data_IF_376439508679
#
_entry.id   IF_376439508679
#
_cell.length_a   1.000
_cell.length_b   1.000
_cell.length_c   1.000
_cell.angle_alpha   90.00
_cell.angle_beta   90.00
_cell.angle_gamma   90.00
#
_symmetry.space_group_name_H-M   'P 1'
#
loop_
_entity.id
_entity.type
_entity.pdbx_description
1 polymer ?
#
# COMPACT_ATOMS: atom_id res chain seq x y z
N UNK A 1 5.13 0.15 4.26
CA UNK A 1 4.13 0.84 4.25
C UNK A 1 2.79 0.20 4.33
N UNK A 2 2.03 0.63 5.05
CA UNK A 2 0.60 -0.22 5.39
C UNK A 2 -0.66 -0.23 4.61
N UNK A 3 -1.88 -1.00 4.54
CA UNK A 3 -2.74 -0.73 3.78
C UNK A 3 -3.08 0.77 4.27
N UNK A 4 -3.26 1.14 5.31
CA UNK A 4 -3.61 2.62 5.58
C UNK A 4 -2.97 3.79 4.49
N UNK A 5 -1.91 3.71 4.80
CA UNK A 5 -1.20 4.84 4.12
C UNK A 5 -1.43 4.24 2.49
N UNK A 6 -1.73 3.13 1.97
CA UNK A 6 -1.94 2.89 1.01
C UNK A 6 -3.13 3.63 0.38
N UNK A 7 -4.17 3.42 1.40
CA UNK A 7 -5.90 4.25 1.08
C UNK A 7 -5.39 5.41 1.61
N UNK A 8 -4.55 5.69 2.05
CA UNK A 8 -4.59 7.44 1.97
C UNK A 8 -4.32 8.17 0.96
N UNK A 9 -3.09 7.44 0.03
CA UNK A 9 -2.63 8.06 -0.81
C UNK A 9 -3.68 7.80 -2.03
N UNK A 10 -4.69 7.17 -1.82
CA UNK A 10 -5.80 6.59 -2.73
C UNK A 10 -7.06 7.81 -2.75
N UNK A 11 -7.02 8.15 -1.87
CA UNK A 11 -8.07 8.94 -1.51
C UNK A 11 -8.19 10.31 -2.45
N UNK A 12 -9.32 10.60 -2.67
CA UNK A 12 -9.20 11.80 -3.77
C UNK A 12 -8.30 11.64 -5.49
N UNK A 13 -8.27 10.94 -5.31
CA UNK A 13 -7.67 10.72 -6.16
C UNK A 13 -8.91 10.05 -7.89
N UNK A 14 -9.02 10.55 -8.88
CA UNK A 14 -10.05 10.27 -9.71
C UNK A 14 -10.55 8.46 -10.00
N UNK A 15 -11.24 8.21 -10.19
CA UNK A 15 -11.57 6.92 -10.58
C UNK A 15 -10.90 6.63 -12.32
N UNK A 16 -10.45 6.01 -12.76
CA UNK A 16 -10.14 5.88 -14.08
C UNK A 16 -11.04 5.14 -14.93
N UNK A 17 -12.21 4.49 -13.99
CA UNK A 17 -13.19 4.81 -15.18
C UNK A 17 -14.87 6.17 -15.11
N UNK A 18 -14.79 6.48 -14.22
CA UNK A 18 -15.87 7.45 -14.17
C UNK A 18 -15.34 8.40 -14.06
N UNK A 19 -13.71 9.14 -13.66
CA UNK A 19 -13.48 10.60 -13.44
C UNK A 19 -14.04 10.54 -11.75
N UNK A 20 -14.93 10.13 -10.66
CA UNK A 20 -15.35 10.74 -9.66
C UNK A 20 -13.94 10.47 -8.83
N UNK A 21 -14.18 10.93 -7.68
CA UNK A 21 -12.98 11.51 -6.67
C UNK A 21 -12.88 9.77 -5.70
N UNK A 22 -12.04 9.00 -5.76
CA UNK A 22 -12.44 7.96 -4.29
C UNK A 22 -12.43 8.65 -3.30
N UNK A 23 -13.54 8.26 -2.17
CA UNK A 23 -13.86 8.77 -1.19
C UNK A 23 -12.81 9.15 0.14
N UNK A 24 -12.44 10.07 0.49
CA UNK A 24 -11.56 9.78 1.89
C UNK A 24 -11.18 8.84 2.76
N UNK A 25 -12.46 7.96 2.83
CA UNK A 25 -12.75 6.85 3.24
C UNK A 25 -12.36 5.58 2.75
N UNK A 26 -12.48 5.57 1.21
CA UNK A 26 -11.47 4.34 0.95
C UNK A 26 -10.63 3.37 1.55
N UNK A 27 -11.14 2.02 1.22
CA UNK A 27 -10.37 0.78 1.67
C UNK A 27 -9.13 0.52 0.64
N UNK A 28 -8.52 -0.13 0.74
CA UNK A 28 -7.31 -1.17 -0.41
C UNK A 28 -7.89 -2.42 -0.16
N UNK A 29 -8.46 -3.02 -0.71
CA UNK A 29 -8.60 -4.47 -1.06
C UNK A 29 -7.23 -5.08 -1.56
N UNK A 30 -6.92 -6.30 -1.10
CA UNK A 30 -5.96 -7.10 -1.73
C UNK A 30 -5.90 -8.42 -1.80
N UNK A 31 -4.67 -8.89 -2.29
CA UNK A 31 -4.21 -10.32 -2.52
C UNK A 31 -3.23 -10.81 -2.45
N UNK A 32 -2.80 -11.90 -2.23
CA UNK A 32 -1.49 -12.23 -2.81
C UNK A 32 -1.07 -12.46 -4.03
N UNK A 33 0.23 -11.68 -4.39
CA UNK A 33 0.67 -11.38 -5.98
C UNK A 33 1.76 -11.23 -6.14
N UNK A 34 2.41 -11.74 -6.57
CA UNK A 34 3.74 -11.41 -7.11
C UNK A 34 4.46 -10.10 -7.77
N UNK A 35 3.06 -9.81 -8.39
CA UNK A 35 3.31 -8.37 -9.21
C UNK A 35 2.75 -7.35 -8.47
N UNK A 36 2.57 -7.37 -6.99
CA UNK A 36 2.30 -6.80 -5.66
C UNK A 36 3.52 -6.25 -5.51
N UNK A 37 2.82 -5.41 -4.36
CA UNK A 37 3.34 -4.57 -3.64
C UNK A 37 4.24 -5.15 -1.95
N UNK A 38 5.09 -5.01 -1.49
CA UNK A 38 5.52 -4.84 -0.43
C UNK A 38 4.31 -4.45 0.66
N UNK A 39 3.77 -4.87 1.36
CA UNK A 39 2.97 -4.43 2.77
C UNK A 39 3.29 -4.66 3.78
N UNK A 40 3.37 -3.85 5.14
CA UNK A 40 3.64 -3.88 5.99
C UNK A 40 2.36 -5.43 6.83
N UNK A 41 2.62 -6.33 7.30
CA UNK A 41 2.62 -7.28 8.09
C UNK A 41 1.86 -8.39 7.02
N UNK A 42 2.26 -8.47 5.47
CA UNK A 42 1.90 -9.78 5.02
C UNK A 42 3.79 -10.13 4.42
N UNK A 43 3.55 -11.61 4.42
CA UNK A 43 4.87 -12.09 4.07
C UNK A 43 5.04 -12.35 2.53
N UNK A 44 4.38 -11.99 1.61
CA UNK A 44 4.16 -12.20 0.45
C UNK A 44 4.15 -10.69 -0.15
N UNK A 45 4.17 -10.47 -1.56
CA UNK A 45 3.83 -8.76 -1.98
C UNK A 45 1.84 -9.08 -2.03
N UNK A 46 1.34 -7.91 -2.08
CA UNK A 46 -0.04 -7.96 -1.97
C UNK A 46 -0.13 -6.94 -3.29
N UNK A 47 -0.78 -7.68 -4.28
CA UNK A 47 -1.75 -6.96 -5.26
C UNK A 47 -3.00 -5.86 -4.53
N UNK A 48 -3.07 -4.53 -4.84
CA UNK A 48 -3.72 -3.61 -4.49
C UNK A 48 -4.78 -3.37 -5.17
N UNK A 49 -6.08 -2.82 -4.71
CA UNK A 49 -7.23 -2.18 -5.63
C UNK A 49 -7.82 -1.65 -4.42
N UNK A 50 -8.82 -0.69 -4.95
CA UNK A 50 -10.00 0.17 -4.71
C UNK A 50 -10.89 0.32 -5.48
N UNK A 51 -11.96 -0.15 -4.73
CA UNK A 51 -13.70 -0.17 -5.79
C UNK A 51 -13.89 0.96 -5.83
N UNK A 52 -14.34 1.99 -6.61
CA UNK A 52 -14.78 2.92 -6.73
C UNK A 52 -16.61 2.61 -6.30
N UNK A 53 -17.32 3.10 -5.29
CA UNK A 53 -18.39 3.14 -4.56
C UNK A 53 -19.58 3.56 -5.76
N UNK A 54 -19.45 4.65 -6.58
CA UNK A 54 -19.79 5.09 -7.48
C UNK A 54 -20.30 4.48 -8.69
N UNK A 55 -19.58 4.05 -9.27
CA UNK A 55 -19.45 2.93 -10.26
C UNK A 55 -19.26 1.23 -10.38
N UNK A 56 -18.42 0.86 -9.24
CA UNK A 56 -17.95 -0.48 -9.24
C UNK A 56 -16.77 -0.89 -9.30
N UNK A 57 -16.01 0.33 -10.64
CA UNK A 57 -14.83 -0.22 -11.11
C UNK A 57 -13.44 -0.10 -9.68
N UNK A 58 -12.56 -1.49 -10.11
CA UNK A 58 -11.60 -1.67 -9.47
C UNK A 58 -10.45 -1.29 -9.79
N UNK A 59 -10.00 0.08 -9.24
CA UNK A 59 -8.78 0.46 -9.19
C UNK A 59 -7.61 0.08 -9.37
N UNK A 60 -7.13 -0.84 -9.56
CA UNK A 60 -5.49 -0.91 -9.54
C UNK A 60 -4.54 0.27 -9.29
N UNK A 61 -3.95 0.40 -7.96
CA UNK A 61 -3.31 1.21 -7.43
C UNK A 61 -2.35 1.78 -8.19
N UNK A 62 -1.62 1.14 -8.74
CA UNK A 62 -0.39 1.54 -10.32
C UNK A 62 -1.37 2.32 -11.59
N UNK A 63 -2.79 1.75 -11.73
CA UNK A 63 -3.06 2.83 -12.78
C UNK A 63 -3.98 4.27 -12.41
N UNK A 64 -4.00 4.15 -10.38
CA UNK A 64 -4.20 5.87 -10.19
C UNK A 64 -2.47 6.73 -10.13
N UNK A 65 -1.27 5.93 -10.76
CA UNK A 65 0.03 6.25 -10.31
C UNK A 65 0.07 6.44 -8.86
N UNK A 66 0.14 5.51 -8.23
CA UNK A 66 0.69 5.76 -6.82
C UNK A 66 1.73 4.64 -7.02
N UNK A 67 3.18 4.64 -6.68
CA UNK A 67 3.96 4.16 -5.72
C UNK A 67 4.17 3.36 -4.79
N UNK A 68 4.64 2.02 -4.56
CA UNK A 68 4.80 1.29 -3.43
C UNK A 68 5.91 1.99 -2.57
N UNK A 69 6.29 1.33 -1.96
CA UNK A 69 7.72 1.86 -0.68
C UNK A 69 9.05 1.78 -1.43
N UNK A 70 9.72 2.33 -2.00
CA UNK A 70 10.83 1.87 -2.90
C UNK A 70 12.27 1.61 -1.74
N UNK A 71 12.19 2.14 -0.40
CA UNK A 71 12.97 2.12 0.89
C UNK A 71 12.63 0.99 1.68
N UNK A 72 11.79 -0.06 1.78
CA UNK A 72 10.70 -1.09 2.55
C UNK A 72 12.17 -1.96 3.15
N UNK A 73 13.62 -2.15 1.97
CA UNK A 73 14.13 -2.87 2.68
C UNK A 73 15.14 -2.06 3.90
N UNK A 74 15.65 -1.03 3.20
CA UNK A 74 16.76 -0.19 4.11
C UNK A 74 15.62 0.01 5.14
N UNK A 75 14.67 0.27 5.42
CA UNK A 75 14.00 0.26 7.00
C UNK A 75 14.42 -1.01 7.99
N UNK A 76 13.87 -2.09 6.82
CA UNK A 76 13.78 -3.68 7.74
C UNK A 76 15.39 -3.67 8.11
N UNK A 77 16.42 -3.41 7.32
CA UNK A 77 18.26 -2.98 7.70
C UNK A 77 17.98 -2.45 8.62
N UNK A 78 17.61 -0.95 9.14
CA UNK A 78 17.44 -0.17 9.93
C UNK A 78 16.83 -0.62 11.36
N UNK A 79 16.04 -1.38 11.39
CA UNK A 79 15.22 -1.66 12.12
C UNK A 79 15.66 -3.00 13.05
N UNK A 80 16.22 -3.84 11.99
CA UNK A 80 16.97 -5.40 12.58
C UNK A 80 18.33 -4.31 13.17
N UNK A 81 19.16 -3.95 12.72
CA UNK A 81 20.49 -3.26 13.21
C UNK A 81 20.26 -2.41 14.32
N UNK A 82 19.12 -1.68 14.55
CA UNK A 82 19.07 -1.40 15.87
C UNK A 82 18.15 -1.95 17.01
N UNK A 83 17.41 -3.52 16.88
CA UNK A 83 17.18 -4.68 17.51
C UNK A 83 18.18 -5.05 18.08
N UNK A 84 19.38 -5.39 17.12
CA UNK A 84 20.71 -5.78 17.50
C UNK A 84 21.57 -4.99 18.89
N UNK A 85 21.60 -3.37 18.59
CA UNK A 85 22.13 -2.98 19.02
C UNK A 85 21.10 -2.29 20.73
N UNK A 86 20.18 -2.80 21.12
CA UNK A 86 19.71 -2.65 22.26
C UNK A 86 19.57 -4.20 23.06
N UNK A 87 19.94 -4.97 21.59
CA UNK A 87 20.34 -6.24 22.84
C UNK A 87 21.63 -6.67 22.73
N UNK A 88 22.63 -5.73 22.69
CA UNK A 88 23.96 -5.96 22.93
C UNK A 88 24.61 -5.50 23.92
N UNK A 89 23.43 -3.75 24.07
CA UNK A 89 24.20 -3.10 24.96
C UNK A 89 22.78 -2.53 26.08
N UNK A 90 22.12 -3.61 26.51
CA UNK A 90 21.44 -4.12 27.50
C UNK A 90 22.00 -4.92 28.44
#
# INVERSE_FOLDING_TARGET
MTLKEFAQKAAGRPCNSCSRPLPATIEIEHYDHDGGWEVEGFAVKQWLYATCPACGYQNALWKLGIKGDENIVHRKIAEARDAVYRHLWN
#
